data_IF_344687471251
#
_entry.id   IF_344687471251
#
_cell.length_a   1.000
_cell.length_b   1.000
_cell.length_c   1.000
_cell.angle_alpha   90.00
_cell.angle_beta   90.00
_cell.angle_gamma   90.00
#
_symmetry.space_group_name_H-M   'P 1'
#
loop_
_entity.id
_entity.type
_entity.pdbx_description
1 polymer ?
#
# COMPACT_ATOMS: atom_id res chain seq x y z
N UNK A 1 51.33 8.70 -44.96
CA UNK A 1 51.18 10.03 -43.98
C UNK A 1 49.48 9.96 -43.61
N UNK A 2 49.09 9.01 -42.60
CA UNK A 2 47.49 8.68 -42.29
C UNK A 2 47.25 9.87 -41.22
N UNK A 3 46.62 11.40 -41.67
CA UNK A 3 46.12 12.57 -40.64
C UNK A 3 44.85 11.67 -40.56
N UNK A 4 45.38 11.72 -38.80
CA UNK A 4 44.29 11.95 -37.86
C UNK A 4 43.44 12.96 -37.87
N UNK A 5 42.07 12.75 -38.34
CA UNK A 5 41.03 13.82 -38.71
C UNK A 5 40.44 13.93 -37.49
N UNK A 6 40.94 14.55 -35.89
CA UNK A 6 40.75 14.05 -34.45
C UNK A 6 39.60 15.50 -34.40
N UNK A 7 37.97 15.43 -35.16
CA UNK A 7 37.45 16.81 -35.13
C UNK A 7 36.45 16.46 -33.81
N UNK A 8 36.84 17.35 -32.47
CA UNK A 8 35.92 17.32 -31.91
C UNK A 8 34.18 17.84 -32.35
N UNK A 9 33.46 16.54 -31.45
CA UNK A 9 31.90 16.18 -31.39
C UNK A 9 31.53 17.53 -30.67
N UNK A 10 31.31 18.54 -30.99
CA UNK A 10 30.43 19.78 -30.60
C UNK A 10 29.15 19.16 -30.10
N UNK A 11 28.67 18.96 -28.99
CA UNK A 11 27.32 18.78 -28.98
C UNK A 11 26.39 20.20 -29.87
N UNK A 12 25.73 20.00 -30.82
CA UNK A 12 24.65 20.81 -30.91
C UNK A 12 23.84 21.75 -30.28
N UNK A 13 24.19 22.87 -29.25
CA UNK A 13 23.16 23.51 -28.32
C UNK A 13 22.10 23.84 -28.97
N UNK A 14 20.83 22.99 -28.90
CA UNK A 14 19.93 23.24 -29.91
C UNK A 14 19.35 24.27 -29.08
N UNK A 15 19.10 25.50 -29.26
CA UNK A 15 19.08 27.18 -28.52
C UNK A 15 17.02 27.20 -28.94
N UNK A 16 16.54 25.92 -28.76
CA UNK A 16 15.24 26.53 -28.51
C UNK A 16 14.55 26.06 -27.24
N UNK A 17 14.05 26.34 -26.73
CA UNK A 17 13.29 25.77 -25.14
C UNK A 17 12.08 24.58 -25.30
N UNK A 18 12.81 23.78 -25.33
CA UNK A 18 11.20 22.26 -25.38
C UNK A 18 10.22 22.53 -25.37
N UNK A 19 9.46 22.20 -26.90
CA UNK A 19 8.12 22.29 -26.42
C UNK A 19 7.16 22.00 -24.95
N UNK A 20 6.13 22.83 -24.35
CA UNK A 20 5.59 22.17 -23.40
C UNK A 20 4.79 20.81 -23.31
N UNK A 21 4.85 20.29 -24.84
CA UNK A 21 4.49 19.57 -25.15
C UNK A 21 5.51 18.00 -24.76
N UNK A 22 6.38 18.65 -25.24
CA UNK A 22 8.12 17.87 -25.16
C UNK A 22 8.83 17.60 -24.20
N UNK A 23 8.45 18.50 -22.97
CA UNK A 23 8.39 18.53 -21.84
C UNK A 23 7.72 17.60 -20.59
N UNK A 24 6.27 17.40 -20.95
CA UNK A 24 5.54 16.60 -20.38
C UNK A 24 5.85 15.54 -20.85
N UNK A 25 6.24 15.07 -22.39
CA UNK A 25 6.39 13.42 -22.58
C UNK A 25 7.59 13.18 -22.28
N UNK A 26 8.81 13.86 -21.99
CA UNK A 26 10.10 13.44 -21.16
C UNK A 26 9.79 13.10 -19.94
N UNK A 27 8.92 13.89 -19.14
CA UNK A 27 8.49 13.71 -17.67
C UNK A 27 7.98 12.39 -17.27
N UNK A 28 6.73 12.00 -18.32
CA UNK A 28 5.81 11.00 -18.32
C UNK A 28 6.98 10.22 -18.72
N UNK A 29 7.75 9.70 -19.98
CA UNK A 29 8.76 8.83 -20.09
C UNK A 29 9.62 8.49 -18.46
N UNK A 30 10.20 9.70 -17.83
CA UNK A 30 10.97 9.16 -16.75
C UNK A 30 10.32 9.01 -15.60
N UNK A 31 8.79 9.45 -15.48
CA UNK A 31 8.07 8.59 -14.27
C UNK A 31 7.93 7.45 -14.92
N UNK A 32 7.24 7.07 -15.69
CA UNK A 32 7.25 5.45 -16.10
C UNK A 32 8.26 4.91 -15.50
N UNK A 33 9.74 5.32 -16.10
CA UNK A 33 10.96 4.30 -16.39
C UNK A 33 11.18 4.12 -14.96
N UNK A 34 10.70 5.25 -14.18
CA UNK A 34 11.25 5.07 -12.47
C UNK A 34 10.11 3.97 -12.10
N UNK A 35 8.94 3.81 -12.28
CA UNK A 35 8.31 2.70 -11.90
C UNK A 35 8.82 1.40 -12.70
N UNK A 36 8.77 1.57 -13.61
CA UNK A 36 9.21 0.02 -14.35
C UNK A 36 10.70 -0.46 -13.53
N UNK A 37 11.37 0.44 -13.25
CA UNK A 37 12.92 0.21 -12.69
C UNK A 37 12.60 -0.38 -10.78
N UNK A 38 11.25 0.27 -10.37
CA UNK A 38 11.18 0.30 -9.63
C UNK A 38 9.60 -0.40 -8.59
N UNK A 39 9.61 -1.72 -10.16
CA UNK A 39 8.17 -2.37 -9.54
C UNK A 39 7.95 -2.49 -8.00
N UNK A 40 9.11 -2.70 -7.81
CA UNK A 40 9.06 -2.82 -6.16
C UNK A 40 8.90 -1.55 -5.46
N UNK A 41 8.96 -0.69 -5.62
CA UNK A 41 9.24 0.60 -5.22
C UNK A 41 7.79 0.74 -3.70
N UNK A 42 7.66 0.27 -2.67
CA UNK A 42 8.12 0.89 -1.47
C UNK A 42 7.52 2.68 -1.38
N UNK A 43 6.49 3.36 -2.19
CA UNK A 43 6.39 4.45 -2.58
C UNK A 43 5.21 5.29 -1.47
N UNK A 44 4.76 3.93 -0.14
CA UNK A 44 3.74 4.56 0.29
C UNK A 44 3.72 3.89 1.98
N UNK A 45 4.91 3.13 2.49
CA UNK A 45 4.87 2.58 3.94
C UNK A 45 5.89 3.22 4.61
N UNK A 46 5.53 3.62 6.29
CA UNK A 46 6.11 3.41 7.07
C UNK A 46 7.01 2.96 7.87
N UNK A 47 8.11 2.54 7.99
CA UNK A 47 9.16 2.14 9.37
C UNK A 47 8.72 1.07 9.90
N UNK A 48 7.83 0.04 8.94
CA UNK A 48 7.47 -1.21 10.47
C UNK A 48 7.95 -2.71 9.34
N UNK A 49 8.77 -3.07 10.07
CA UNK A 49 9.39 -4.08 9.28
C UNK A 49 7.73 -5.36 9.42
N UNK A 50 7.21 -5.24 10.25
CA UNK A 50 6.17 -6.06 10.34
C UNK A 50 5.30 -5.67 8.70
N UNK A 51 4.98 -4.89 8.61
CA UNK A 51 3.91 -4.33 7.57
C UNK A 51 5.41 -4.69 5.91
N UNK A 52 6.16 -4.66 6.22
CA UNK A 52 6.79 -5.15 4.74
C UNK A 52 6.94 -6.59 4.73
N UNK A 53 6.79 -7.23 5.95
CA UNK A 53 6.63 -8.95 6.02
C UNK A 53 5.03 -9.06 5.59
N UNK A 54 4.52 -7.92 6.56
CA UNK A 54 2.72 -8.74 5.74
C UNK A 54 2.10 -8.66 4.56
N UNK A 55 2.81 -7.32 4.22
CA UNK A 55 2.77 -6.93 2.70
C UNK A 55 3.47 -7.50 1.53
N UNK A 56 4.64 -8.48 1.68
CA UNK A 56 5.30 -8.77 0.92
C UNK A 56 4.07 -10.33 0.92
N UNK A 57 3.65 -10.84 1.33
CA UNK A 57 2.99 -12.53 1.74
C UNK A 57 1.58 -11.93 1.27
N UNK A 58 0.90 -10.77 1.38
CA UNK A 58 -0.37 -10.62 0.75
C UNK A 58 -0.03 -10.16 -0.74
N UNK A 59 0.75 -10.01 -1.23
CA UNK A 59 0.82 -9.60 -2.51
C UNK A 59 0.76 -10.94 -3.25
N UNK A 60 1.69 -11.69 -2.85
CA UNK A 60 2.07 -13.35 -3.00
C UNK A 60 0.70 -14.08 -3.73
N UNK A 61 0.25 -13.96 -2.17
CA UNK A 61 -1.37 -14.42 -1.83
C UNK A 61 -2.58 -13.84 -3.23
N UNK A 62 -2.53 -12.75 -3.10
CA UNK A 62 -2.94 -12.47 -4.72
C UNK A 62 -2.46 -12.48 -6.25
N UNK A 63 -1.54 -12.86 -6.14
CA UNK A 63 -1.03 -13.80 -7.58
C UNK A 63 -1.55 -15.17 -8.06
N UNK A 64 -0.94 -15.90 -6.45
CA UNK A 64 -1.41 -17.23 -6.19
C UNK A 64 -2.88 -17.68 -6.64
N UNK A 65 -4.14 -16.55 -5.83
CA UNK A 65 -5.36 -17.11 -6.07
C UNK A 65 -5.47 -16.71 -7.40
N UNK A 66 -5.34 -15.48 -8.06
CA UNK A 66 -5.69 -15.39 -9.68
C UNK A 66 -5.05 -16.63 -10.41
N UNK A 67 -3.68 -16.86 -10.33
CA UNK A 67 -3.45 -18.29 -10.62
C UNK A 67 -4.11 -19.26 -10.55
N UNK A 68 -4.00 -19.63 -9.56
CA UNK A 68 -5.19 -21.09 -9.12
C UNK A 68 -6.42 -20.80 -9.46
N UNK A 69 -7.12 -19.62 -9.39
CA UNK A 69 -8.54 -19.73 -10.65
C UNK A 69 -8.31 -19.87 -11.79
N UNK A 70 -7.61 -19.56 -12.38
CA UNK A 70 -7.28 -19.61 -13.66
C UNK A 70 -7.18 -21.08 -14.05
N UNK A 71 -6.24 -21.87 -13.63
CA UNK A 71 -5.98 -23.16 -13.50
C UNK A 71 -6.69 -24.25 -13.27
N UNK A 72 -8.36 -23.56 -12.35
CA UNK A 72 -9.20 -24.26 -11.61
C UNK A 72 -9.46 -25.44 -12.65
N UNK A 73 -9.90 -26.60 -12.13
CA UNK A 73 -10.06 -27.67 -13.24
C UNK A 73 -9.15 -28.56 -14.11
N UNK A 74 -7.76 -27.58 -14.12
CA UNK A 74 -6.59 -28.53 -14.61
C UNK A 74 -5.72 -28.80 -13.54
N UNK A 75 -5.47 -30.27 -13.23
CA UNK A 75 -5.02 -30.72 -11.53
C UNK A 75 -5.52 -30.08 -10.52
N UNK A 76 -6.15 -29.37 -10.20
CA UNK A 76 -6.61 -28.61 -9.26
C UNK A 76 -7.67 -28.96 -9.54
N UNK A 77 -8.40 -29.83 -8.14
CA UNK A 77 -9.75 -30.07 -7.78
C UNK A 77 -10.51 -28.73 -6.90
N UNK A 78 -11.60 -29.20 -6.95
CA UNK A 78 -12.63 -28.67 -6.27
C UNK A 78 -12.25 -28.55 -4.58
N UNK A 79 -11.88 -29.84 -4.16
CA UNK A 79 -11.07 -29.64 -2.92
C UNK A 79 -10.00 -28.92 -2.28
N UNK A 80 -8.83 -28.91 -3.61
CA UNK A 80 -8.05 -28.10 -3.08
C UNK A 80 -8.27 -26.41 -3.21
N UNK A 81 -9.22 -26.04 -4.05
CA UNK A 81 -9.56 -24.62 -4.20
C UNK A 81 -10.41 -24.35 -3.25
N UNK A 82 -11.40 -25.17 -2.70
CA UNK A 82 -12.04 -25.01 -0.84
C UNK A 82 -10.65 -24.60 -0.05
N UNK A 83 -10.15 -25.64 0.11
CA UNK A 83 -9.28 -25.37 1.51
C UNK A 83 -8.25 -24.03 0.87
N UNK A 84 -8.22 -24.00 -0.39
CA UNK A 84 -7.42 -22.44 -0.84
C UNK A 84 -8.18 -21.47 0.24
N UNK A 85 -9.23 -21.03 -0.71
CA UNK A 85 -10.75 -19.76 -0.16
C UNK A 85 -10.48 -20.11 1.40
N UNK A 86 -10.30 -21.36 2.12
CA UNK A 86 -10.68 -21.30 3.53
C UNK A 86 -9.51 -20.59 3.91
N UNK A 87 -8.38 -20.80 3.49
CA UNK A 87 -6.96 -20.20 4.06
C UNK A 87 -6.81 -18.43 3.57
N UNK A 88 -7.76 -18.42 2.58
CA UNK A 88 -7.49 -17.30 2.26
C UNK A 88 -8.58 -15.92 3.04
N UNK A 89 -10.04 -16.58 3.50
CA UNK A 89 -10.66 -15.95 4.54
C UNK A 89 -10.41 -16.01 5.82
N UNK A 90 -9.33 -17.29 6.42
CA UNK A 90 -8.49 -16.90 7.37
C UNK A 90 -7.75 -15.38 7.46
N UNK A 91 -6.73 -15.72 6.82
CA UNK A 91 -6.16 -14.89 6.62
C UNK A 91 -6.39 -13.31 6.65
N UNK A 92 -7.35 -13.01 5.58
CA UNK A 92 -8.77 -11.83 6.50
C UNK A 92 -9.44 -11.54 7.52
N UNK A 93 -9.76 -12.61 8.07
CA UNK A 93 -10.33 -12.88 9.72
C UNK A 93 -9.40 -12.42 10.38
N UNK A 94 -7.60 -12.94 10.59
CA UNK A 94 -7.06 -12.64 11.51
C UNK A 94 -6.55 -11.50 11.54
N UNK A 95 -5.86 -10.69 9.65
CA UNK A 95 -5.93 -8.95 10.12
C UNK A 95 -6.68 -8.49 10.16
N UNK A 96 -8.37 -8.77 10.17
CA UNK A 96 -9.28 -7.80 11.04
C UNK A 96 -9.29 -7.89 12.15
N UNK A 97 -9.09 -9.19 13.13
CA UNK A 97 -8.78 -9.39 14.32
C UNK A 97 -7.56 -8.16 15.00
N UNK A 98 -6.24 -8.54 14.52
CA UNK A 98 -5.36 -7.31 15.21
C UNK A 98 -5.72 -5.93 14.54
N UNK A 99 -6.47 -5.41 13.61
CA UNK A 99 -6.71 -4.20 13.60
C UNK A 99 -7.62 -3.80 14.22
N UNK A 100 -8.99 -4.65 14.59
CA UNK A 100 -9.77 -4.39 15.86
C UNK A 100 -9.17 -4.09 16.69
N UNK A 101 -8.14 -4.93 17.31
CA UNK A 101 -7.72 -5.02 18.93
C UNK A 101 -6.69 -3.63 19.31
N UNK A 102 -5.78 -3.78 17.75
CA UNK A 102 -4.95 -2.97 18.24
C UNK A 102 -5.74 -0.98 18.10
N UNK A 103 -7.16 -0.82 17.58
CA UNK A 103 -8.16 0.09 17.76
C UNK A 103 -8.75 0.59 18.94
N UNK A 104 -9.11 -0.93 19.63
CA UNK A 104 -9.86 -0.80 21.08
C UNK A 104 -8.99 -0.66 22.25
N UNK A 105 -7.08 -1.06 21.72
CA UNK A 105 -6.15 -0.48 22.80
C UNK A 105 -5.91 1.04 22.74
N UNK A 106 -6.37 1.65 21.63
CA UNK A 106 -6.10 2.87 21.47
C UNK A 106 -6.90 4.20 21.94
N UNK A 107 -8.77 3.35 21.74
CA UNK A 107 -9.78 4.02 22.28
C UNK A 107 -9.11 3.97 23.74
N UNK A 108 -9.03 2.76 24.23
CA UNK A 108 -8.99 2.68 25.99
C UNK A 108 -7.90 3.75 25.91
N UNK A 109 -7.10 3.65 25.41
CA UNK A 109 -5.96 5.05 26.04
C UNK A 109 -6.50 5.99 25.82
N UNK A 110 -7.51 6.87 25.35
CA UNK A 110 -8.19 7.30 25.35
C UNK A 110 -7.64 9.37 24.80
N UNK A 111 -6.43 8.60 24.36
CA UNK A 111 -5.33 9.70 23.43
C UNK A 111 -5.16 9.13 22.05
N UNK A 112 -5.58 10.63 21.10
CA UNK A 112 -5.66 10.49 19.57
C UNK A 112 -4.59 11.62 19.27
N UNK A 113 -4.07 12.26 19.93
CA UNK A 113 -3.05 13.62 19.43
C UNK A 113 -2.14 13.40 19.04
N UNK A 114 -1.44 11.98 20.09
CA UNK A 114 -0.15 10.79 18.98
C UNK A 114 0.10 9.77 17.95
N UNK A 115 -1.70 10.22 17.60
CA UNK A 115 -1.35 9.06 16.16
C UNK A 115 -1.04 9.84 14.82
N UNK A 116 -0.19 9.59 14.13
CA UNK A 116 0.35 10.66 12.87
C UNK A 116 -0.41 9.85 11.73
N UNK A 117 -1.08 8.77 11.31
CA UNK A 117 -2.45 8.89 10.66
C UNK A 117 -3.43 8.81 10.81
N UNK A 118 -3.49 10.29 9.81
CA UNK A 118 -4.99 10.76 9.63
C UNK A 118 -6.33 10.41 10.12
N UNK A 119 -6.25 9.07 9.00
CA UNK A 119 -7.78 8.55 8.81
C UNK A 119 -8.04 7.28 10.19
N UNK A 120 -6.87 6.92 10.62
CA UNK A 120 -6.97 6.13 11.76
C UNK A 120 -7.00 7.07 12.79
N UNK A 121 -6.50 8.56 12.85
CA UNK A 121 -6.39 9.29 13.92
C UNK A 121 -7.95 9.89 14.49
N UNK A 122 -8.80 9.80 13.18
CA UNK A 122 -10.43 10.87 12.94
C UNK A 122 -11.18 9.26 13.66
N UNK A 123 -11.01 8.30 13.01
CA UNK A 123 -11.94 6.58 13.53
C UNK A 123 -11.58 7.07 14.98
N UNK A 124 -10.17 6.69 15.72
CA UNK A 124 -10.00 6.54 17.17
C UNK A 124 -11.08 7.66 18.03
N UNK A 125 -10.38 9.26 17.32
CA UNK A 125 -11.40 10.11 17.85
C UNK A 125 -12.95 9.77 18.33
N UNK A 126 -13.37 9.66 17.01
CA UNK A 126 -15.16 9.05 17.24
C UNK A 126 -15.34 8.23 17.74
N UNK A 127 -14.49 6.93 18.03
CA UNK A 127 -14.87 5.93 19.12
C UNK A 127 -14.42 6.25 20.80
N UNK A 128 -13.23 7.27 20.59
CA UNK A 128 -13.45 7.56 22.43
C UNK A 128 -14.76 8.61 22.78
N UNK A 129 -15.60 9.91 21.62
CA UNK A 129 -15.99 10.50 21.77
C UNK A 129 -17.34 9.70 22.12
N UNK A 130 -17.62 8.75 21.54
CA UNK A 130 -19.00 7.70 21.57
C UNK A 130 -19.23 6.54 23.05
N UNK A 131 -17.95 6.22 22.97
CA UNK A 131 -17.69 5.69 24.71
C UNK A 131 -18.17 6.42 25.81
N UNK A 132 -17.36 7.36 25.91
CA UNK A 132 -17.34 8.65 26.94
C UNK A 132 -19.24 9.31 27.14
N UNK A 133 -19.48 9.37 25.69
CA UNK A 133 -21.46 9.79 25.77
C UNK A 133 -22.03 8.67 26.25
N UNK A 134 -21.78 7.39 25.64
CA UNK A 134 -22.45 6.38 26.54
C UNK A 134 -22.11 5.89 28.14
N UNK A 135 -20.82 6.48 28.53
CA UNK A 135 -20.70 5.95 29.72
C UNK A 135 -21.49 7.23 30.27
N UNK A 136 -21.47 8.72 29.97
CA UNK A 136 -22.16 9.62 30.73
C UNK A 136 -23.92 9.34 30.58
N UNK A 137 -24.39 8.85 29.79
CA UNK A 137 -25.99 8.32 29.67
C UNK A 137 -26.53 7.33 30.30
N UNK A 138 -25.35 6.25 30.55
CA UNK A 138 -25.40 5.42 31.41
C UNK A 138 -25.40 5.93 33.01
N UNK A 139 -24.72 6.53 33.62
CA UNK A 139 -24.87 7.36 34.78
C UNK A 139 -25.77 8.17 34.99
N UNK A 140 -26.74 8.54 33.97
CA UNK A 140 -27.56 9.08 34.32
C UNK A 140 -29.02 8.54 34.30
N UNK A 141 -29.12 7.16 33.70
CA UNK A 141 -30.03 6.64 34.15
C UNK A 141 -30.03 5.71 35.12
N UNK A 142 -28.85 5.48 36.17
CA UNK A 142 -29.11 4.94 37.27
C UNK A 142 -28.72 6.29 38.60
N UNK A 143 -28.79 7.73 38.17
CA UNK A 143 -28.89 8.58 39.34
C UNK A 143 -29.88 8.94 39.68
#
# INVERSE_FOLDING_TARGET
MIETNNQPIRPTQNNNPPSRRSIIEVNQKRKMAIIEKNINAEVFILKSLNAIKIFKELRATDALDSTLRNLWGDKISAKDMEKWIKLVDEIYTKITEANMYGKELLVNNGKSRGITNFFLRQEIRKSIETKETKTQESKKQEA
#
